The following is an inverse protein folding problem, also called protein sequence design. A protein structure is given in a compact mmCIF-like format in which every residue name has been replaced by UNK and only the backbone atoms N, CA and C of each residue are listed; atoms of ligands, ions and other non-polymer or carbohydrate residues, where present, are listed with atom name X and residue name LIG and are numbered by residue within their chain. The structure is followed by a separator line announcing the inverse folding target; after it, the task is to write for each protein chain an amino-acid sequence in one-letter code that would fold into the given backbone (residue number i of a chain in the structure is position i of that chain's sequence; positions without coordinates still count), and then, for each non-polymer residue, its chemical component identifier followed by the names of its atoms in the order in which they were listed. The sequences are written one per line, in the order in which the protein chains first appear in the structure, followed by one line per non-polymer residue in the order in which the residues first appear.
data_IF_310975910321
#
_entry.id   IF_310975910321
#
_cell.length_a   1.000
_cell.length_b   1.000
_cell.length_c   1.000
_cell.angle_alpha   90.00
_cell.angle_beta   90.00
_cell.angle_gamma   90.00
#
_symmetry.space_group_name_H-M   'P 1'
#
loop_
_entity.id
_entity.type
_entity.pdbx_description
1 polymer ?
#
# COMPACT_ATOMS: atom_id res chain seq x y z
N UNK A 1 0.95 59.69 -33.31
CA UNK A 1 -0.04 59.18 -31.95
C UNK A 1 0.87 57.72 -32.07
N UNK A 2 2.23 57.44 -31.21
CA UNK A 2 2.60 56.32 -31.00
C UNK A 2 2.20 55.38 -29.58
N UNK A 3 1.12 54.61 -29.42
CA UNK A 3 1.30 54.27 -28.61
C UNK A 3 2.36 52.91 -28.02
N UNK A 4 3.08 53.60 -27.59
CA UNK A 4 4.26 51.89 -26.81
C UNK A 4 3.39 51.37 -25.90
N UNK A 5 3.45 49.98 -26.60
CA UNK A 5 2.93 48.82 -25.51
C UNK A 5 3.18 49.02 -24.50
N UNK A 6 2.71 48.63 -23.36
CA UNK A 6 3.34 48.43 -22.36
C UNK A 6 3.47 47.14 -21.91
N UNK A 7 5.39 46.75 -22.05
CA UNK A 7 5.57 45.33 -22.17
C UNK A 7 5.89 44.97 -21.12
N UNK A 8 4.99 43.90 -20.42
CA UNK A 8 4.59 43.06 -19.41
C UNK A 8 6.16 42.22 -19.17
N UNK A 9 7.22 42.86 -18.70
CA UNK A 9 8.46 42.32 -18.23
C UNK A 9 8.19 42.24 -16.52
N UNK A 10 6.98 41.56 -15.83
CA UNK A 10 7.22 41.15 -14.61
C UNK A 10 7.50 40.15 -14.76
N UNK A 11 8.97 39.87 -14.68
CA UNK A 11 9.46 37.99 -14.78
C UNK A 11 9.39 38.14 -13.05
N UNK A 12 8.54 36.65 -13.03
CA UNK A 12 8.21 36.39 -11.44
C UNK A 12 8.91 36.63 -10.31
N UNK A 13 9.00 36.89 -9.58
CA UNK A 13 10.04 37.17 -8.31
C UNK A 13 10.73 35.53 -7.94
N UNK A 14 11.81 35.46 -7.61
CA UNK A 14 12.88 34.30 -7.39
C UNK A 14 11.98 33.14 -7.03
N UNK A 15 11.46 33.98 -5.34
CA UNK A 15 10.37 33.10 -4.72
C UNK A 15 9.25 32.81 -5.12
N UNK A 16 8.56 33.14 -6.04
CA UNK A 16 7.61 32.86 -6.47
C UNK A 16 7.67 31.36 -7.77
N UNK A 17 8.73 31.95 -8.66
CA UNK A 17 9.74 30.66 -9.52
C UNK A 17 9.58 29.82 -8.52
N UNK A 18 10.79 29.34 -7.39
CA UNK A 18 10.94 28.14 -6.82
C UNK A 18 9.70 27.81 -6.06
N UNK A 19 8.47 28.07 -5.94
CA UNK A 19 8.01 27.90 -5.14
C UNK A 19 6.58 26.97 -6.21
N UNK A 20 6.52 27.96 -7.72
CA UNK A 20 5.64 27.00 -8.64
C UNK A 20 6.68 25.58 -9.13
N UNK A 21 7.88 25.92 -9.16
CA UNK A 21 8.96 24.50 -9.56
C UNK A 21 8.51 23.13 -8.38
N UNK A 22 8.77 23.68 -7.00
CA UNK A 22 8.60 22.66 -6.05
C UNK A 22 7.24 21.84 -5.90
N UNK A 23 6.26 22.92 -6.26
CA UNK A 23 4.96 22.44 -6.23
C UNK A 23 5.07 21.03 -7.57
N UNK A 24 5.35 21.67 -9.08
CA UNK A 24 5.27 20.81 -9.86
C UNK A 24 5.81 19.40 -9.62
N UNK A 25 6.72 19.36 -8.99
CA UNK A 25 8.00 18.57 -8.64
C UNK A 25 7.05 17.33 -7.44
N UNK A 26 6.23 18.16 -6.71
CA UNK A 26 5.79 17.75 -5.66
C UNK A 26 4.52 16.69 -6.07
N UNK A 27 3.55 17.32 -6.95
CA UNK A 27 2.81 16.61 -8.52
C UNK A 27 3.62 15.54 -8.56
N UNK A 28 4.85 15.61 -9.37
CA UNK A 28 5.27 14.49 -9.91
C UNK A 28 5.13 13.22 -9.14
N UNK A 29 6.13 13.75 -7.74
CA UNK A 29 6.09 12.69 -6.70
C UNK A 29 5.15 12.20 -6.77
N UNK A 30 4.07 12.66 -6.11
CA UNK A 30 2.60 11.99 -5.86
C UNK A 30 1.99 11.38 -7.17
N UNK A 31 2.14 11.60 -8.49
CA UNK A 31 2.02 10.56 -9.33
C UNK A 31 2.72 9.15 -9.71
N UNK A 32 4.23 9.37 -9.51
CA UNK A 32 4.81 8.49 -9.36
C UNK A 32 4.71 7.19 -7.76
N UNK A 33 4.19 7.88 -6.72
CA UNK A 33 3.88 7.49 -5.78
C UNK A 33 2.58 6.90 -5.83
N UNK A 34 1.44 6.99 -6.69
CA UNK A 34 0.21 6.76 -6.71
C UNK A 34 0.47 5.47 -7.90
N UNK A 35 1.87 5.37 -9.19
CA UNK A 35 1.24 4.56 -9.84
C UNK A 35 2.25 3.22 -9.18
N UNK A 36 2.78 3.55 -8.05
CA UNK A 36 3.54 2.50 -7.44
C UNK A 36 2.55 1.95 -6.10
N UNK A 37 2.00 2.91 -5.75
CA UNK A 37 0.63 2.21 -5.08
C UNK A 37 -0.40 1.14 -5.78
N UNK A 38 -0.47 1.95 -6.96
CA UNK A 38 -1.20 1.25 -8.19
C UNK A 38 -0.86 -0.75 -7.82
N UNK A 39 0.24 -0.44 -8.40
CA UNK A 39 1.04 -1.67 -8.66
C UNK A 39 0.72 -2.52 -7.47
N UNK A 40 1.14 -2.28 -6.24
CA UNK A 40 1.01 -3.08 -5.27
C UNK A 40 -0.01 -3.70 -5.01
N UNK A 41 -1.26 -2.86 -4.94
CA UNK A 41 -2.74 -3.05 -5.06
C UNK A 41 -3.20 -3.97 -6.16
N UNK A 42 -2.75 -3.80 -7.61
CA UNK A 42 -2.99 -5.08 -8.33
C UNK A 42 -2.25 -6.45 -8.08
N UNK A 43 -1.06 -6.17 -7.58
CA UNK A 43 -0.45 -7.59 -7.38
C UNK A 43 -1.34 -8.43 -5.95
N UNK A 44 -1.28 -7.35 -4.76
CA UNK A 44 -2.13 -8.07 -3.78
C UNK A 44 -3.79 -8.50 -4.18
N UNK A 45 -4.35 -7.83 -5.02
CA UNK A 45 -5.83 -7.93 -5.74
C UNK A 45 -6.02 -9.94 -6.52
N UNK A 46 -4.32 -10.34 -7.29
CA UNK A 46 -4.10 -10.53 -8.17
C UNK A 46 -3.27 -12.37 -7.37
N UNK A 47 -3.19 -11.98 -5.98
CA UNK A 47 -2.38 -12.99 -5.48
C UNK A 47 -1.14 -12.99 -6.25
N UNK A 48 -0.44 -12.01 -6.43
CA UNK A 48 0.73 -12.31 -6.93
C UNK A 48 1.33 -11.82 -6.07
N UNK A 49 2.43 -12.70 -6.21
CA UNK A 49 4.22 -11.78 -5.04
C UNK A 49 4.90 -10.91 -6.00
N UNK A 50 4.88 -9.93 -4.88
CA UNK A 50 5.76 -8.65 -5.01
C UNK A 50 6.93 -9.00 -6.11
N UNK A 51 7.56 -10.35 -5.06
CA UNK A 51 9.32 -10.50 -5.18
C UNK A 51 9.65 -11.50 -6.18
N UNK A 52 10.92 -11.20 -6.56
CA UNK A 52 11.51 -12.53 -7.55
C UNK A 52 12.97 -12.59 -6.75
N UNK A 53 14.18 -13.30 -7.64
CA UNK A 53 15.43 -13.11 -6.69
C UNK A 53 16.06 -11.94 -6.33
N UNK A 54 15.49 -10.92 -6.68
CA UNK A 54 16.31 -9.55 -7.32
C UNK A 54 15.26 -8.50 -6.84
N UNK A 55 15.41 -8.28 -5.40
CA UNK A 55 14.40 -7.19 -4.85
C UNK A 55 15.23 -5.88 -4.74
N UNK A 56 16.29 -5.49 -4.87
CA UNK A 56 16.93 -4.72 -4.59
C UNK A 56 18.25 -4.11 -5.53
N UNK A 57 17.90 -2.52 -5.83
CA UNK A 57 19.01 -1.95 -6.53
C UNK A 57 18.29 -1.20 -7.38
N UNK A 58 18.81 -0.34 -8.21
CA UNK A 58 18.30 1.06 -9.07
C UNK A 58 17.53 0.38 -10.21
N UNK A 59 16.11 0.94 -10.41
CA UNK A 59 15.48 0.48 -11.36
C UNK A 59 15.75 1.49 -12.69
N UNK A 60 15.54 0.98 -13.36
CA UNK A 60 16.32 1.11 -15.70
C UNK A 60 14.81 1.38 -15.66
N UNK A 61 15.12 1.76 -17.10
CA UNK A 61 14.48 1.72 -18.33
C UNK A 61 14.35 0.82 -19.07
N UNK A 62 15.63 -0.17 -19.04
CA UNK A 62 16.51 -0.91 -19.48
C UNK A 62 15.56 -2.42 -19.07
N UNK A 63 15.20 -3.79 -19.87
CA UNK A 63 14.68 -4.73 -19.31
C UNK A 63 15.90 -5.69 -18.49
N UNK A 64 15.69 -6.19 -17.62
CA UNK A 64 16.50 -6.87 -16.81
C UNK A 64 17.07 -8.37 -17.14
N UNK A 65 18.28 -8.06 -17.65
CA UNK A 65 18.75 -9.99 -18.40
C UNK A 65 18.00 -10.61 -17.23
N UNK A 66 17.65 -11.25 -15.97
CA UNK A 66 17.41 -11.66 -15.05
C UNK A 66 15.70 -11.50 -14.57
N UNK A 67 14.65 -12.32 -14.11
CA UNK A 67 13.58 -12.18 -13.49
C UNK A 67 14.37 -11.16 -12.11
N UNK A 68 13.37 -9.30 -12.34
CA UNK A 68 13.57 -8.61 -11.37
C UNK A 68 12.19 -8.90 -10.37
N UNK A 69 11.61 -9.46 -10.85
CA UNK A 69 10.02 -9.61 -9.58
C UNK A 69 8.93 -9.01 -10.15
N UNK A 70 7.75 -9.26 -9.76
CA UNK A 70 6.91 -9.25 -10.56
C UNK A 70 6.52 -7.15 -10.76
N UNK A 71 6.33 -6.69 -9.42
CA UNK A 71 6.20 -5.18 -8.54
C UNK A 71 7.17 -4.55 -9.93
N UNK A 72 8.52 -5.09 -9.86
CA UNK A 72 9.32 -4.14 -10.86
C UNK A 72 8.86 -4.75 -12.33
N UNK A 73 8.68 -5.81 -12.78
CA UNK A 73 8.23 -6.15 -14.30
C UNK A 73 7.42 -5.22 -14.44
N UNK A 74 6.02 -4.88 -13.59
CA UNK A 74 5.05 -4.08 -13.92
C UNK A 74 5.38 -2.41 -13.72
N UNK A 75 6.55 -2.12 -13.22
CA UNK A 75 6.65 -0.99 -13.35
C UNK A 75 7.53 -0.56 -14.61
N UNK A 76 7.73 -1.26 -15.26
CA UNK A 76 9.08 -1.35 -16.41
C UNK A 76 7.98 -1.14 -17.77
N UNK A 77 6.74 -2.40 -17.21
CA UNK A 77 5.25 -2.41 -18.39
C UNK A 77 4.79 -0.82 -18.65
N UNK A 78 4.56 -0.39 -17.01
CA UNK A 78 4.06 0.66 -17.63
C UNK A 78 4.36 2.06 -18.05
N UNK A 79 5.70 2.09 -17.44
CA UNK A 79 6.98 3.34 -18.00
C UNK A 79 7.00 3.33 -19.45
N UNK A 80 7.12 1.65 -20.03
CA UNK A 80 7.33 1.58 -21.62
C UNK A 80 5.88 1.74 -22.25
N UNK A 81 4.81 1.55 -21.93
CA UNK A 81 3.42 2.09 -22.68
C UNK A 81 3.17 2.74 -22.42
N UNK A 82 3.55 3.98 -21.72
CA UNK A 82 3.07 4.48 -21.55
C UNK A 82 2.73 6.31 -20.79
N UNK A 83 3.70 5.68 -19.25
CA UNK A 83 3.21 6.54 -17.90
C UNK A 83 4.74 7.11 -18.06
N UNK A 84 4.90 8.09 -18.91
CA UNK A 84 5.93 9.24 -19.02
C UNK A 84 6.50 9.76 -17.56
N UNK A 85 5.46 10.34 -16.86
CA UNK A 85 5.77 10.22 -15.74
C UNK A 85 6.67 9.40 -14.79
N UNK A 86 6.46 8.69 -14.83
CA UNK A 86 7.15 7.28 -14.25
C UNK A 86 8.52 6.86 -15.10
N UNK A 87 8.67 7.17 -16.12
CA UNK A 87 9.78 6.71 -17.00
C UNK A 87 10.70 7.75 -16.75
N UNK A 88 10.07 9.21 -16.95
CA UNK A 88 11.30 10.49 -16.54
C UNK A 88 11.86 10.10 -15.14
N UNK A 89 10.98 9.97 -14.20
CA UNK A 89 11.41 9.31 -12.51
C UNK A 89 12.48 8.29 -12.60
N UNK A 90 11.89 7.52 -13.16
CA UNK A 90 13.27 6.17 -12.98
C UNK A 90 14.44 6.52 -13.67
N UNK A 91 14.42 7.76 -15.11
CA UNK A 91 15.49 7.86 -15.28
C UNK A 91 16.38 9.13 -14.56
N UNK A 92 15.70 9.73 -14.13
CA UNK A 92 16.07 11.25 -13.59
C UNK A 92 16.11 11.25 -11.93
N UNK A 93 15.12 10.23 -11.40
CA UNK A 93 15.73 10.42 -9.92
C UNK A 93 16.63 9.39 -9.32
N UNK A 94 17.25 9.66 -8.14
CA UNK A 94 18.00 9.06 -7.45
C UNK A 94 17.52 7.83 -6.93
N UNK A 95 18.52 6.46 -6.41
CA UNK A 95 18.02 5.54 -6.49
C UNK A 95 16.74 5.50 -5.09
N UNK A 96 17.06 6.60 -4.17
CA UNK A 96 16.59 6.71 -2.86
C UNK A 96 15.19 7.52 -2.93
N UNK A 97 14.86 8.18 -4.23
CA UNK A 97 13.31 8.44 -4.43
C UNK A 97 12.32 7.52 -5.55
N UNK A 98 13.46 6.33 -5.91
CA UNK A 98 12.44 5.55 -6.85
C UNK A 98 11.48 4.74 -6.53
N UNK A 99 11.11 5.03 -4.72
CA UNK A 99 9.72 4.65 -4.17
C UNK A 99 9.59 3.00 -4.07
N UNK A 100 10.92 2.16 -5.04
CA UNK A 100 10.79 0.69 -4.96
C UNK A 100 11.25 -0.26 -4.39
N UNK A 101 12.15 0.63 -3.41
CA UNK A 101 12.71 -0.48 -2.52
C UNK A 101 12.19 -1.41 -1.79
N UNK A 102 12.94 -2.42 -1.15
CA UNK A 102 11.98 -3.66 -0.22
C UNK A 102 11.24 -3.09 1.09
N UNK A 103 11.99 -2.10 1.43
CA UNK A 103 11.42 -0.81 2.74
C UNK A 103 10.09 -0.26 1.94
N UNK A 104 10.41 0.81 1.32
CA UNK A 104 8.90 1.21 0.72
C UNK A 104 7.94 0.44 0.50
N UNK A 105 8.30 -0.98 -0.13
CA UNK A 105 7.05 -1.79 -0.84
C UNK A 105 6.21 -2.72 0.85
N UNK A 106 6.97 -2.77 1.86
CA UNK A 106 6.97 -3.34 3.11
C UNK A 106 6.19 -2.34 4.08
N UNK A 107 6.48 -1.01 3.64
CA UNK A 107 5.47 0.23 4.49
C UNK A 107 3.93 0.34 3.48
N UNK A 108 4.51 0.20 2.54
CA UNK A 108 3.07 0.48 1.23
C UNK A 108 1.88 -0.43 1.67
N UNK A 109 2.78 -1.77 2.17
CA UNK A 109 1.72 -2.88 2.11
C UNK A 109 1.04 -3.05 3.60
N UNK A 110 2.19 -2.48 4.66
CA UNK A 110 1.55 -1.87 5.48
C UNK A 110 0.50 -1.00 5.84
N UNK A 111 0.50 0.01 5.13
CA UNK A 111 -0.26 1.43 5.34
C UNK A 111 -1.75 0.56 4.69
N UNK A 112 -1.49 -0.03 3.39
CA UNK A 112 -2.53 -0.71 2.44
C UNK A 112 -3.41 -1.53 3.68
N UNK A 113 -3.05 -2.62 4.29
CA UNK A 113 -3.13 -3.45 5.03
C UNK A 113 -4.29 -3.24 6.16
N UNK A 114 -3.62 -1.83 6.91
CA UNK A 114 -4.32 -1.31 7.94
C UNK A 114 -5.45 -0.57 7.21
N UNK A 115 -5.24 0.28 6.10
CA UNK A 115 -6.41 0.88 5.85
C UNK A 115 -7.91 0.52 5.00
N UNK A 116 -7.52 -1.47 4.68
CA UNK A 116 -8.43 -2.47 4.51
C UNK A 116 -8.63 -2.59 6.55
N UNK A 117 -8.38 -3.46 7.02
CA UNK A 117 -8.62 -3.81 8.48
C UNK A 117 -9.41 -2.49 8.85
N UNK A 118 -9.07 -1.05 8.52
CA UNK A 118 -10.04 -0.12 9.26
C UNK A 118 -11.26 0.02 8.72
N UNK A 119 -11.61 -0.77 6.93
CA UNK A 119 -12.50 -0.39 6.81
C UNK A 119 -13.57 -1.87 7.44
N UNK A 120 -13.25 -2.56 7.50
CA UNK A 120 -13.78 -4.09 8.02
C UNK A 120 -14.20 -3.92 9.66
N UNK A 121 -12.97 -3.40 10.05
CA UNK A 121 -13.33 -2.61 11.79
C UNK A 121 -14.75 -1.81 11.80
N UNK A 122 -14.47 -0.88 11.07
CA UNK A 122 -16.00 0.48 10.96
C UNK A 122 -17.41 -0.52 10.46
N UNK A 123 -17.01 -1.51 9.23
CA UNK A 123 -18.08 -2.26 9.07
C UNK A 123 -19.03 -2.52 9.71
N UNK A 124 -17.83 -3.74 10.50
CA UNK A 124 -18.18 -4.82 11.56
C UNK A 124 -18.57 -3.76 13.16
N UNK A 125 -18.72 -2.91 13.39
CA UNK A 125 -19.12 -1.81 14.64
C UNK A 125 -20.35 -1.32 13.64
N UNK A 126 -20.34 -1.24 12.65
CA UNK A 126 -21.92 -0.70 12.35
C UNK A 126 -22.96 -1.81 12.02
N UNK A 127 -22.31 -2.62 11.64
CA UNK A 127 -23.10 -4.31 12.03
C UNK A 127 -23.87 -4.57 13.49
N UNK A 128 -23.53 -4.02 14.58
CA UNK A 128 -23.95 -4.31 15.87
C UNK A 128 -24.02 -5.76 16.17
N UNK A 129 -23.32 -6.36 15.75
CA UNK A 129 -23.65 -8.50 15.69
C UNK A 129 -22.48 -8.94 15.14
N UNK A 130 -21.78 -9.79 15.65
CA UNK A 130 -20.97 -10.37 14.60
C UNK A 130 -20.27 -11.43 15.32
N UNK A 131 -19.15 -12.80 14.86
CA UNK A 131 -18.74 -13.41 15.33
C UNK A 131 -17.12 -13.46 14.91
N UNK A 132 -16.54 -13.52 15.71
CA UNK A 132 -14.92 -13.62 15.53
C UNK A 132 -14.73 -15.29 15.17
N UNK A 133 -13.88 -15.88 13.89
CA UNK A 133 -14.02 -17.06 13.68
C UNK A 133 -11.77 -17.38 13.90
N UNK A 134 -11.73 -18.30 14.37
CA UNK A 134 -9.94 -18.32 14.32
C UNK A 134 -9.86 -20.03 14.05
N UNK A 135 -8.64 -20.01 13.26
CA UNK A 135 -8.37 -20.96 13.03
C UNK A 135 -6.85 -20.92 13.12
N UNK A 136 -6.83 -22.16 13.49
CA UNK A 136 -5.02 -22.60 13.73
C UNK A 136 -4.23 -23.53 12.62
N UNK A 137 -2.89 -22.47 12.50
CA UNK A 137 -2.26 -23.09 11.18
C UNK A 137 -0.21 -23.17 12.09
N UNK A 138 0.05 -23.93 11.85
CA UNK A 138 1.15 -24.23 12.07
C UNK A 138 2.63 -23.38 10.79
N UNK A 139 3.32 -22.58 11.06
CA UNK A 139 3.93 -22.03 10.39
C UNK A 139 5.30 -22.72 9.91
N UNK A 140 6.23 -22.68 8.27
CA UNK A 140 6.94 -23.30 8.39
C UNK A 140 8.62 -23.34 9.76
N UNK A 141 8.10 -22.08 10.54
CA UNK A 141 9.17 -21.98 11.73
C UNK A 141 8.43 -22.57 12.94
N UNK A 142 7.90 -23.50 12.80
CA UNK A 142 6.84 -24.27 13.80
C UNK A 142 6.40 -23.15 15.04
N UNK A 143 6.08 -22.06 14.85
CA UNK A 143 5.21 -21.17 15.32
C UNK A 143 3.57 -21.34 15.18
N UNK A 144 2.74 -21.84 16.14
CA UNK A 144 1.47 -21.48 15.93
C UNK A 144 1.16 -20.07 15.78
N UNK A 145 0.09 -19.90 15.03
CA UNK A 145 -0.67 -18.60 14.27
C UNK A 145 -1.99 -18.87 14.07
N UNK A 146 -2.62 -18.44 14.81
CA UNK A 146 -4.11 -18.23 14.33
C UNK A 146 -4.74 -17.18 13.18
N UNK A 147 -5.17 -17.53 12.17
CA UNK A 147 -6.04 -16.56 10.93
C UNK A 147 -7.30 -16.02 12.16
N UNK A 148 -7.56 -15.05 11.94
CA UNK A 148 -8.44 -14.24 12.77
C UNK A 148 -9.51 -13.85 11.40
N UNK A 149 -10.85 -14.06 11.46
CA UNK A 149 -11.78 -13.80 10.49
C UNK A 149 -13.03 -13.03 11.20
N UNK A 150 -13.43 -12.08 11.07
CA UNK A 150 -14.97 -11.99 11.29
C UNK A 150 -16.39 -12.06 10.27
N UNK A 151 -17.15 -12.49 10.98
CA UNK A 151 -18.77 -12.83 10.50
C UNK A 151 -19.41 -11.61 10.87
N UNK A 152 -20.07 -10.75 9.98
CA UNK A 152 -21.03 -10.11 10.41
C UNK A 152 -21.85 -9.36 9.01
N UNK A 153 -23.54 -8.85 9.60
CA UNK A 153 -24.24 -8.80 8.76
C UNK A 153 -23.97 -7.40 7.88
N UNK A 154 -24.03 -6.90 7.00
CA UNK A 154 -24.38 -5.62 6.51
C UNK A 154 -26.05 -5.31 6.23
N UNK A 155 -26.20 -4.31 7.30
CA UNK A 155 -27.83 -3.67 7.25
C UNK A 155 -28.09 -3.35 5.77
N UNK A 156 -27.34 -2.59 5.23
CA UNK A 156 -27.72 -1.87 3.66
C UNK A 156 -27.98 -3.12 2.83
N UNK A 157 -27.20 -4.04 2.62
CA UNK A 157 -27.66 -4.96 1.45
C UNK A 157 -28.16 -6.52 2.64
N UNK A 158 -28.16 -6.60 3.15
CA UNK A 158 -28.88 -7.75 4.08
C UNK A 158 -28.09 -9.05 3.82
N UNK A 159 -26.34 -8.99 3.37
CA UNK A 159 -25.81 -9.71 3.00
C UNK A 159 -25.10 -10.19 4.27
N UNK A 160 -24.74 -11.29 4.32
CA UNK A 160 -23.51 -12.30 5.15
C UNK A 160 -22.02 -11.96 4.87
N UNK A 161 -21.06 -11.08 5.36
CA UNK A 161 -19.66 -10.88 4.93
C UNK A 161 -18.82 -11.70 6.20
N UNK A 162 -17.99 -12.16 5.70
CA UNK A 162 -16.91 -12.66 5.98
C UNK A 162 -15.22 -12.66 5.89
N UNK A 163 -14.79 -11.58 6.47
CA UNK A 163 -13.16 -11.13 6.34
C UNK A 163 -12.04 -11.26 7.28
N UNK A 164 -10.97 -11.55 6.51
CA UNK A 164 -9.91 -11.30 7.24
C UNK A 164 -9.48 -10.65 7.96
N UNK A 165 -9.23 -10.62 9.34
CA UNK A 165 -8.41 -9.37 9.86
C UNK A 165 -6.76 -9.58 9.86
N UNK A 166 -6.47 -10.81 10.68
CA UNK A 166 -4.88 -10.62 10.69
C UNK A 166 -4.70 -12.38 10.74
N UNK A 167 -3.06 -12.53 10.83
CA UNK A 167 -2.41 -13.55 11.37
C UNK A 167 -2.36 -13.44 13.04
N UNK A 168 -2.35 -14.15 14.07
CA UNK A 168 -2.12 -13.74 15.76
C UNK A 168 -1.07 -14.68 15.76
N UNK A 169 0.42 -14.48 16.38
CA UNK A 169 0.90 -15.53 16.95
C UNK A 169 0.44 -16.04 17.81
N UNK A 170 0.10 -17.59 18.77
CA UNK A 170 0.20 -17.91 19.94
C UNK A 170 1.33 -18.84 20.19
N UNK A 171 1.35 -18.50 21.34
CA UNK A 171 2.76 -19.09 22.49
C UNK A 171 2.19 -19.96 23.49
N UNK A 172 0.79 -20.18 23.83
CA UNK A 172 -0.25 -20.61 24.84
C UNK A 172 -1.21 -21.11 23.96
N UNK A 173 -1.03 -22.89 23.87
CA UNK A 173 -2.34 -23.37 23.05
C UNK A 173 -3.56 -24.18 24.12
N UNK A 174 -3.18 -23.60 25.42
CA UNK A 174 -3.99 -24.01 26.29
C UNK A 174 -5.57 -23.27 26.06
N UNK A 175 -6.59 -23.88 26.21
CA UNK A 175 -8.06 -23.38 26.05
C UNK A 175 -7.58 -21.25 26.61
N UNK A 176 -7.01 -21.58 28.02
CA UNK A 176 -7.04 -20.06 28.49
C UNK A 176 -6.00 -19.51 27.99
N UNK A 177 -4.99 -20.04 27.35
CA UNK A 177 -4.57 -18.91 26.78
C UNK A 177 -4.81 -18.30 25.17
N UNK A 178 -5.54 -19.24 24.65
CA UNK A 178 -6.39 -18.86 23.36
C UNK A 178 -6.97 -17.99 23.41
N UNK A 179 -7.89 -17.75 24.83
CA UNK A 179 -9.06 -17.05 24.58
C UNK A 179 -8.72 -15.97 25.36
N UNK A 180 -7.43 -15.70 26.23
CA UNK A 180 -6.58 -14.81 26.56
C UNK A 180 -6.26 -13.52 24.56
N UNK A 181 -5.19 -14.75 24.17
CA UNK A 181 -4.74 -13.90 23.01
C UNK A 181 -6.14 -13.21 21.88
N UNK A 182 -7.37 -14.08 21.84
CA UNK A 182 -7.99 -13.31 21.10
C UNK A 182 -8.80 -12.41 21.76
N UNK A 183 -9.16 -12.40 23.46
CA UNK A 183 -9.87 -11.24 23.79
C UNK A 183 -8.89 -10.25 23.51
N UNK A 184 -7.70 -10.03 24.39
CA UNK A 184 -6.78 -8.97 24.31
C UNK A 184 -6.39 -8.88 22.28
N UNK A 185 -6.38 -9.46 21.44
CA UNK A 185 -6.11 -8.89 20.19
C UNK A 185 -7.36 -8.34 19.75
N UNK A 186 -8.62 -9.10 19.74
CA UNK A 186 -10.48 -8.35 19.25
C UNK A 186 -10.35 -7.28 20.08
N UNK A 187 -10.26 -7.30 21.08
CA UNK A 187 -11.42 -6.18 22.26
C UNK A 187 -10.31 -4.54 22.30
N UNK A 188 -8.91 -5.13 22.34
CA UNK A 188 -7.81 -4.28 22.40
C UNK A 188 -7.74 -3.38 21.45
N UNK A 189 -7.80 -3.78 20.14
CA UNK A 189 -7.26 -3.61 18.85
C UNK A 189 -8.33 -3.06 18.04
N UNK A 190 -9.12 -4.04 18.04
CA UNK A 190 -10.25 -2.95 16.63
C UNK A 190 -12.11 -3.13 17.45
N UNK A 191 -12.33 -3.70 18.20
CA UNK A 191 -13.71 -3.76 18.88
C UNK A 191 -13.74 -3.23 20.31
N UNK A 192 -14.20 -1.69 20.31
CA UNK A 192 -14.30 -1.07 21.53
C UNK A 192 -15.51 -1.62 21.56
N UNK A 193 -16.03 -1.77 23.36
CA UNK A 193 -17.20 -1.76 23.51
C UNK A 193 -18.13 -0.53 23.90
#
# INVERSE_FOLDING_TARGET
TVIFGSDSWKNDNISLQLNKQAKIESEKNKAVLQTVIETVLLCGRQEIALGGDRHSGRLTLEEPAKNDGNFRALLHYRAREGDQILAEHIKMSGGNALYTSPTIQNELIAIIGKQIQDGIVKAVNKSGFFSVLADGTTDGTQIEHFSLCVRYVEHETMNINEDFLTFVPVSDLSGSGLAETLKNRACSTWFRP
#
